data_IF_236778309602
#
_entry.id   IF_236778309602
#
_cell.length_a   1.000
_cell.length_b   1.000
_cell.length_c   1.000
_cell.angle_alpha   90.00
_cell.angle_beta   90.00
_cell.angle_gamma   90.00
#
_symmetry.space_group_name_H-M   'P 1'
#
loop_
_entity.id
_entity.type
_entity.pdbx_description
1 polymer ?
#
# COMPACT_ATOMS: atom_id res chain seq x y z
N UNK A 1 13.18 25.73 -4.77
CA UNK A 1 12.93 24.07 -4.35
C UNK A 1 13.83 23.29 -4.95
N UNK A 2 14.80 22.48 -3.89
CA UNK A 2 15.54 20.93 -4.77
C UNK A 2 14.60 20.14 -4.03
N UNK A 3 14.32 19.23 -4.91
CA UNK A 3 12.94 18.02 -4.40
C UNK A 3 13.80 17.04 -4.70
N UNK A 4 14.08 15.97 -3.69
CA UNK A 4 14.91 15.03 -4.15
C UNK A 4 13.58 13.39 -3.92
N UNK A 5 12.91 13.41 -3.17
CA UNK A 5 11.39 12.53 -3.35
C UNK A 5 10.01 13.69 -3.71
N UNK A 6 8.96 12.78 -4.29
CA UNK A 6 7.96 13.51 -4.31
C UNK A 6 7.01 12.17 -4.32
N UNK A 7 6.51 11.93 -3.46
CA UNK A 7 4.87 10.86 -3.32
C UNK A 7 3.55 11.57 -3.71
N UNK A 8 3.13 10.66 -4.43
CA UNK A 8 1.44 10.68 -4.52
C UNK A 8 1.00 9.89 -3.66
N UNK A 9 -0.36 10.24 -2.77
CA UNK A 9 -1.04 9.27 -1.97
C UNK A 9 -2.66 9.81 -2.08
N UNK A 10 -3.73 9.07 -1.72
CA UNK A 10 -4.83 8.79 -1.56
C UNK A 10 -4.93 8.55 -0.01
N UNK A 11 -5.48 9.35 0.75
CA UNK A 11 -5.67 9.14 2.00
C UNK A 11 -7.33 8.82 2.24
N UNK A 12 -8.01 7.88 2.87
CA UNK A 12 -9.39 7.76 3.14
C UNK A 12 -9.21 6.79 4.72
N UNK A 13 -10.19 6.26 5.14
CA UNK A 13 -10.47 5.85 6.56
C UNK A 13 -11.34 5.31 6.43
N UNK A 14 -11.13 4.06 7.09
CA UNK A 14 -11.86 2.34 7.49
C UNK A 14 -12.55 2.58 9.12
N UNK A 15 -13.61 3.02 9.16
CA UNK A 15 -14.18 3.08 10.75
C UNK A 15 -13.52 4.23 12.10
N UNK A 16 -12.75 5.12 11.28
CA UNK A 16 -11.86 5.68 11.73
C UNK A 16 -10.34 5.52 12.00
N UNK A 17 -10.27 4.22 11.08
CA UNK A 17 -8.53 4.19 11.05
C UNK A 17 -7.71 4.55 9.70
N UNK A 18 -6.83 5.28 9.77
CA UNK A 18 -6.49 6.14 9.33
C UNK A 18 -5.64 4.77 8.05
N UNK A 19 -6.35 5.28 6.39
CA UNK A 19 -5.14 4.49 5.30
C UNK A 19 -4.79 5.38 4.17
N UNK A 20 -3.23 5.33 4.43
CA UNK A 20 -2.85 6.43 3.28
C UNK A 20 -1.93 5.19 2.02
N UNK A 21 -2.81 4.84 1.08
CA UNK A 21 -2.66 4.39 -0.11
C UNK A 21 -1.59 5.49 -1.30
N UNK A 22 -0.19 4.84 -0.83
CA UNK A 22 1.06 5.56 -2.03
C UNK A 22 0.53 4.81 -3.48
N UNK A 23 0.51 5.84 -4.54
CA UNK A 23 -0.04 5.54 -5.63
C UNK A 23 1.28 6.36 -6.54
N UNK A 24 1.97 6.52 -6.25
CA UNK A 24 3.22 6.67 -6.63
C UNK A 24 4.58 7.51 -6.21
N UNK A 25 5.87 7.61 -6.57
CA UNK A 25 6.91 8.15 -6.28
C UNK A 25 7.87 6.75 -5.56
N UNK A 26 7.55 5.56 -5.41
CA UNK A 26 8.26 4.73 -4.94
C UNK A 26 9.03 4.07 -6.28
N UNK A 27 10.40 3.79 -5.61
CA UNK A 27 11.40 3.60 -6.59
C UNK A 27 10.88 1.95 -6.69
N UNK A 28 11.91 1.45 -7.89
CA UNK A 28 11.45 0.22 -7.63
C UNK A 28 11.61 -0.30 -6.57
N UNK A 29 11.08 -2.12 -6.40
CA UNK A 29 11.66 -2.84 -5.03
C UNK A 29 12.10 -4.15 -5.93
N UNK A 30 13.51 -4.08 -5.74
CA UNK A 30 13.74 -5.86 -6.27
C UNK A 30 12.48 -6.43 -4.98
N UNK A 31 12.59 -7.99 -5.93
CA UNK A 31 11.39 -9.09 -5.19
C UNK A 31 11.09 -10.06 -6.39
N UNK A 32 11.26 -11.18 -5.91
CA UNK A 32 10.35 -12.52 -6.69
C UNK A 32 8.84 -12.77 -6.27
N UNK A 33 8.97 -12.47 -4.98
CA UNK A 33 7.55 -12.65 -4.50
C UNK A 33 7.18 -11.28 -3.70
N UNK A 34 5.84 -11.27 -3.41
CA UNK A 34 5.57 -10.01 -2.16
C UNK A 34 6.20 -9.72 -0.81
N UNK A 35 6.50 -10.79 -0.33
CA UNK A 35 7.39 -11.10 0.50
C UNK A 35 9.11 -10.31 0.81
N UNK A 36 9.21 -11.25 -0.40
CA UNK A 36 10.65 -10.56 -0.72
C UNK A 36 10.70 -8.92 -1.02
N UNK A 37 9.75 -8.56 -1.56
CA UNK A 37 9.78 -6.95 -1.80
C UNK A 37 9.74 -6.52 -0.59
N UNK A 38 8.51 -6.81 0.29
CA UNK A 38 8.22 -6.27 2.09
C UNK A 38 9.15 -6.26 2.62
N UNK A 39 10.52 -7.76 2.57
CA UNK A 39 11.24 -7.62 3.13
C UNK A 39 13.06 -6.62 2.48
N UNK A 40 12.95 -6.23 1.09
CA UNK A 40 13.72 -5.48 0.80
C UNK A 40 13.31 -3.77 1.17
N UNK A 41 12.04 -3.64 0.81
CA UNK A 41 11.84 -2.61 1.82
C UNK A 41 12.17 -2.03 3.38
N UNK A 42 11.46 -3.17 3.98
CA UNK A 42 11.81 -3.05 5.52
C UNK A 42 13.58 -2.84 6.04
N UNK A 43 14.80 -3.66 4.87
CA UNK A 43 15.90 -3.82 5.29
C UNK A 43 17.05 -3.22 4.22
N UNK A 44 16.11 -2.03 3.15
CA UNK A 44 16.85 -0.97 2.76
C UNK A 44 16.26 0.00 2.46
N UNK A 45 15.01 0.45 3.07
CA UNK A 45 14.39 1.11 2.33
C UNK A 45 13.71 1.72 3.36
N UNK A 46 13.07 1.21 4.84
CA UNK A 46 12.90 2.28 5.89
C UNK A 46 12.55 3.21 5.50
N UNK A 47 13.27 4.19 5.41
CA UNK A 47 13.15 5.54 5.12
C UNK A 47 12.04 5.56 4.66
N UNK A 48 11.10 5.21 3.57
CA UNK A 48 10.11 5.22 2.86
C UNK A 48 9.19 5.30 3.97
N UNK A 49 8.50 4.51 4.70
CA UNK A 49 7.82 4.29 5.75
C UNK A 49 8.16 5.38 7.31
N UNK A 50 9.22 5.68 7.26
CA UNK A 50 9.47 6.47 8.53
C UNK A 50 8.98 7.60 8.36
N UNK A 51 9.45 8.25 6.70
CA UNK A 51 9.10 9.39 5.86
C UNK A 51 7.65 9.94 5.62
N UNK A 52 6.86 8.34 5.81
CA UNK A 52 5.22 8.76 5.40
C UNK A 52 4.43 8.97 6.22
N UNK A 53 4.74 7.69 7.63
CA UNK A 53 3.90 7.44 8.39
C UNK A 53 4.30 8.10 9.63
N UNK A 54 5.62 8.56 10.08
CA UNK A 54 6.01 9.55 11.31
C UNK A 54 6.12 10.72 10.79
N UNK A 55 5.73 11.74 12.03
CA UNK A 55 5.67 13.45 11.89
C UNK A 55 6.76 13.85 11.11
N UNK A 56 6.74 14.84 10.18
CA UNK A 56 5.48 15.67 10.19
C UNK A 56 4.67 15.35 9.26
N UNK A 57 4.38 14.07 8.22
CA UNK A 57 3.93 13.62 7.60
C UNK A 57 2.79 12.75 7.93
N UNK A 58 3.22 11.76 8.69
CA UNK A 58 1.53 10.98 9.43
C UNK A 58 1.57 11.70 10.56
N UNK A 59 1.41 10.36 12.02
CA UNK A 59 1.22 10.67 13.34
C UNK A 59 1.09 9.35 14.01
N UNK A 60 1.18 8.82 15.34
CA UNK A 60 1.07 8.05 15.65
C UNK A 60 0.39 6.46 15.26
N UNK A 61 -0.82 6.92 14.91
CA UNK A 61 -1.32 5.36 14.17
C UNK A 61 -1.47 5.80 12.69
N UNK A 62 -0.64 6.25 12.06
CA UNK A 62 -0.53 6.59 10.72
C UNK A 62 -0.56 4.89 9.98
N UNK A 63 -1.38 4.65 9.07
CA UNK A 63 -1.08 3.35 8.59
C UNK A 63 -1.18 3.67 6.85
N UNK A 64 -0.69 3.11 6.17
CA UNK A 64 -0.61 3.11 4.34
C UNK A 64 -0.30 1.62 3.74
N UNK A 65 -0.81 1.70 2.43
CA UNK A 65 -0.19 0.90 2.14
C UNK A 65 0.35 1.08 0.46
N UNK A 66 1.73 0.89 0.27
CA UNK A 66 2.01 1.00 -1.45
C UNK A 66 1.59 -0.09 -1.87
N UNK A 67 1.78 0.87 -3.23
CA UNK A 67 0.99 -0.33 -4.60
C UNK A 67 2.32 -0.79 -5.02
N UNK A 68 2.31 -2.00 -5.90
CA UNK A 68 3.46 -2.87 -6.51
C UNK A 68 2.61 -3.64 -7.42
N UNK A 69 3.14 -3.75 -8.52
CA UNK A 69 3.05 -4.81 -9.53
C UNK A 69 2.69 -6.22 -8.67
N UNK A 70 1.84 -6.63 -8.92
CA UNK A 70 1.33 -8.25 -8.53
C UNK A 70 2.81 -9.38 -9.04
N UNK A 71 3.08 -10.20 -7.76
CA UNK A 71 3.92 -11.18 -8.19
C UNK A 71 3.26 -12.19 -8.47
N UNK A 72 2.34 -12.64 -7.72
CA UNK A 72 1.41 -13.57 -8.29
C UNK A 72 0.33 -13.22 -9.77
N UNK A 73 0.53 -14.50 -9.97
CA UNK A 73 -0.63 -14.56 -11.73
C UNK A 73 -1.90 -14.16 -11.59
N UNK A 74 -2.41 -14.59 -10.40
CA UNK A 74 -4.13 -14.14 -10.27
C UNK A 74 -4.57 -12.99 -9.74
N UNK A 75 -3.37 -12.16 -9.51
CA UNK A 75 -3.65 -11.10 -8.64
C UNK A 75 -3.56 -9.67 -9.47
N UNK A 76 -4.61 -8.78 -8.91
CA UNK A 76 -4.17 -7.62 -9.90
C UNK A 76 -3.65 -6.84 -9.66
N UNK A 77 -2.82 -6.52 -8.28
CA UNK A 77 -2.17 -5.66 -7.92
C UNK A 77 -1.41 -6.16 -6.23
N UNK A 78 -0.11 -5.86 -6.08
CA UNK A 78 0.66 -6.09 -5.34
C UNK A 78 0.44 -4.77 -4.11
N UNK A 79 -0.21 -5.50 -2.48
CA UNK A 79 0.18 -5.13 -1.78
C UNK A 79 1.26 -4.79 -0.71
N UNK A 80 1.32 -3.78 -0.01
CA UNK A 80 2.76 -3.99 1.21
C UNK A 80 2.16 -3.03 2.54
N UNK A 81 1.44 -3.21 3.07
CA UNK A 81 0.91 -2.98 4.78
C UNK A 81 2.49 -2.29 4.92
N UNK A 82 2.26 -0.79 5.13
CA UNK A 82 2.92 0.48 6.11
C UNK A 82 2.41 0.83 7.14
N UNK A 83 3.03 0.94 8.92
CA UNK A 83 2.45 1.06 9.51
C UNK A 83 3.83 2.18 10.29
N UNK A 84 3.40 2.96 11.74
CA UNK A 84 4.01 3.54 12.35
C UNK A 84 4.66 2.13 13.14
N UNK A 85 3.92 1.16 13.55
CA UNK A 85 4.92 -0.34 14.24
C UNK A 85 5.83 -0.94 12.97
N UNK A 86 5.90 -0.68 11.92
CA UNK A 86 6.40 -1.57 10.78
C UNK A 86 5.57 -2.23 9.44
N UNK A 87 5.73 -3.36 9.33
CA UNK A 87 5.87 -3.63 7.73
C UNK A 87 4.85 -4.53 8.53
N UNK A 88 3.31 -4.99 7.92
CA UNK A 88 2.30 -5.81 8.17
C UNK A 88 2.27 -7.28 7.29
N UNK A 89 2.17 -8.19 7.38
CA UNK A 89 1.85 -9.61 6.08
C UNK A 89 0.33 -9.28 5.75
N UNK A 90 -0.78 -8.67 6.71
CA UNK A 90 -2.28 -8.37 6.35
C UNK A 90 -2.73 -7.49 7.20
N UNK A 91 -3.42 -6.33 7.06
CA UNK A 91 -4.40 -5.20 7.62
C UNK A 91 -5.64 -5.35 7.11
N UNK A 92 -6.79 -5.67 7.60
CA UNK A 92 -8.04 -5.51 7.13
C UNK A 92 -8.69 -4.16 6.87
N UNK A 93 -8.31 -3.00 7.69
CA UNK A 93 -8.65 -1.70 7.87
C UNK A 93 -8.44 -1.17 6.15
N UNK A 94 -6.97 -1.07 6.35
CA UNK A 94 -6.41 -0.64 4.89
C UNK A 94 -6.66 -1.47 3.51
N UNK A 95 -7.03 -3.33 3.80
CA UNK A 95 -7.38 -3.70 2.46
C UNK A 95 -9.02 -3.11 2.17
N UNK A 96 -9.89 -2.31 3.08
CA UNK A 96 -10.67 -1.80 3.07
C UNK A 96 -10.69 -0.52 1.90
N UNK A 97 -9.96 0.06 2.31
CA UNK A 97 -9.00 1.52 2.16
C UNK A 97 -8.50 1.77 1.10
N UNK A 98 -7.98 0.61 0.68
CA UNK A 98 -7.06 0.61 -0.82
C UNK A 98 -7.90 0.23 -1.93
N UNK A 99 -8.87 -0.87 -1.43
CA UNK A 99 -9.54 -1.60 -2.46
C UNK A 99 -11.18 0.00 -2.48
N UNK A 100 -11.44 0.85 -1.65
CA UNK A 100 -12.31 1.52 -2.02
C UNK A 100 -11.16 3.05 -2.39
N UNK A 101 -9.99 3.34 -2.30
CA UNK A 101 -9.49 4.28 -2.61
C UNK A 101 -9.25 3.84 -4.50
N UNK A 102 -8.94 2.52 -5.02
CA UNK A 102 -8.90 2.16 -6.21
C UNK A 102 -10.00 2.01 -6.87
N UNK A 103 -11.25 1.41 -6.58
CA UNK A 103 -12.22 1.92 -7.16
C UNK A 103 -13.21 3.50 -7.43
N UNK A 104 -12.84 3.76 -6.60
CA UNK A 104 -13.13 5.67 -6.49
C UNK A 104 -12.18 6.23 -7.32
N UNK A 105 -11.46 6.34 -7.42
CA UNK A 105 -10.61 6.93 -8.81
C UNK A 105 -10.42 5.98 -9.97
N UNK A 106 -10.81 4.85 -9.91
CA UNK A 106 -10.57 4.48 -11.67
C UNK A 106 -9.54 3.42 -11.75
N UNK A 107 -8.80 3.36 -10.67
CA UNK A 107 -6.98 2.61 -10.93
C UNK A 107 -7.21 1.03 -11.53
N UNK A 108 -8.58 0.67 -11.20
CA UNK A 108 -9.34 -0.64 -11.59
C UNK A 108 -10.54 -0.54 -12.56
N UNK A 109 -11.05 -1.37 -13.13
CA UNK A 109 -12.24 -1.79 -13.68
C UNK A 109 -13.01 -2.04 -12.87
N UNK A 110 -14.28 -0.97 -12.88
CA UNK A 110 -15.13 -0.75 -12.07
C UNK A 110 -16.33 -2.00 -13.02
N UNK A 111 -16.87 -2.81 -12.20
CA UNK A 111 -18.17 -3.61 -12.72
C UNK A 111 -19.31 -3.24 -11.84
N UNK A 112 -20.35 -2.97 -11.60
CA UNK A 112 -21.72 -3.08 -11.10
C UNK A 112 -22.08 -4.70 -11.30
N UNK A 113 -22.96 -4.95 -10.35
CA UNK A 113 -23.20 -4.49 -9.16
C UNK A 113 -21.85 -4.75 -8.18
N UNK A 114 -21.19 -5.58 -8.83
CA UNK A 114 -20.01 -6.16 -7.81
C UNK A 114 -18.46 -5.88 -8.83
N UNK A 115 -17.55 -5.54 -8.24
CA UNK A 115 -16.08 -5.72 -8.30
C UNK A 115 -15.57 -6.42 -7.78
N UNK A 116 -14.57 -7.19 -8.44
CA UNK A 116 -14.00 -8.22 -7.75
C UNK A 116 -12.36 -7.72 -8.13
N UNK A 117 -11.65 -7.82 -6.71
CA UNK A 117 -10.40 -6.97 -7.46
C UNK A 117 -9.47 -8.19 -6.66
N UNK A 118 -8.46 -8.97 -7.08
CA UNK A 118 -7.49 -10.21 -6.30
C UNK A 118 -6.33 -9.19 -5.34
N UNK A 119 -6.01 -9.30 -4.35
CA UNK A 119 -4.69 -8.36 -3.65
C UNK A 119 -3.50 -9.40 -3.83
N UNK A 120 -2.51 -8.95 -4.21
CA UNK A 120 -0.85 -9.99 -3.65
C UNK A 120 -0.54 -9.38 -2.72
N UNK A 121 -1.05 -9.89 -0.98
CA UNK A 121 -0.70 -9.34 -0.26
C UNK A 121 0.87 -10.45 0.58
N UNK A 122 1.70 -10.00 1.28
CA UNK A 122 2.85 -10.67 2.23
C UNK A 122 2.26 -11.84 2.90
N UNK A 123 0.78 -11.64 2.90
CA UNK A 123 0.14 -13.17 3.71
C UNK A 123 -0.83 -14.11 2.46
N UNK A 124 -0.62 -13.77 1.57
CA UNK A 124 -1.07 -14.42 0.50
C UNK A 124 -1.87 -13.93 -0.31
N UNK A 125 -2.72 -14.08 -1.17
CA UNK A 125 -4.31 -13.59 -2.21
C UNK A 125 -5.32 -13.59 -0.63
N UNK A 126 -5.76 -11.72 -1.46
CA UNK A 126 -6.88 -11.45 -0.46
C UNK A 126 -7.69 -11.08 -2.08
N UNK A 127 -8.95 -11.44 -1.72
CA UNK A 127 -10.27 -11.36 -2.58
C UNK A 127 -11.53 -11.12 -1.54
#
# INVERSE_FOLDING_TARGET
MKIKHVFSSIDSHTGGQPTRTITGGIPYIPGATIVEKMTHLKENMDWIRTSLMFEPRGHDIMSGVILTEPTHPEADIGVIFIETTGYLPMCGHDTIGVCTALVETGMVKVEEPVTHIVLDTPAGLTR
#
